data_IF_790151797310
#
_entry.id   IF_790151797310
#
_cell.length_a   1.000
_cell.length_b   1.000
_cell.length_c   1.000
_cell.angle_alpha   90.00
_cell.angle_beta   90.00
_cell.angle_gamma   90.00
#
_symmetry.space_group_name_H-M   'P 1'
#
loop_
_entity.id
_entity.type
_entity.pdbx_description
1 polymer ?
#
# COMPACT_ATOMS: atom_id res chain seq x y z
N UNK A 1 -59.60 -40.59 25.13
CA UNK A 1 -58.01 -40.46 25.31
C UNK A 1 -57.89 -38.16 24.54
N UNK A 2 -57.38 -37.74 25.62
CA UNK A 2 -57.39 -36.41 25.45
C UNK A 2 -56.51 -35.91 24.51
N UNK A 3 -57.10 -35.37 23.44
CA UNK A 3 -55.83 -34.44 22.66
C UNK A 3 -55.12 -33.79 23.32
N UNK A 4 -53.67 -33.99 22.94
CA UNK A 4 -52.81 -32.73 23.12
C UNK A 4 -52.32 -31.54 22.88
N UNK A 5 -52.82 -30.78 23.45
CA UNK A 5 -52.65 -29.15 23.30
C UNK A 5 -51.70 -28.53 22.45
N UNK A 6 -50.68 -29.28 22.72
CA UNK A 6 -49.36 -28.85 22.25
C UNK A 6 -49.16 -28.89 20.73
N UNK A 7 -49.86 -29.29 20.40
CA UNK A 7 -49.68 -29.94 18.24
C UNK A 7 -49.80 -28.69 18.02
N UNK A 8 -50.85 -27.88 18.41
CA UNK A 8 -51.01 -26.44 17.89
C UNK A 8 -50.32 -25.67 17.96
N UNK A 9 -49.99 -24.96 19.24
CA UNK A 9 -48.78 -24.49 19.47
C UNK A 9 -47.57 -24.51 18.84
N UNK A 10 -47.15 -25.40 18.52
CA UNK A 10 -45.93 -25.85 17.84
C UNK A 10 -46.29 -25.61 16.64
N UNK A 11 -47.38 -25.39 15.82
CA UNK A 11 -47.64 -25.68 14.68
C UNK A 11 -47.57 -23.74 14.18
N UNK A 12 -48.52 -22.93 14.79
CA UNK A 12 -48.46 -21.48 14.93
C UNK A 12 -47.05 -21.14 15.21
N UNK A 13 -46.42 -21.62 16.00
CA UNK A 13 -44.40 -20.84 16.45
C UNK A 13 -44.13 -21.02 14.83
N UNK A 14 -43.92 -22.14 14.24
CA UNK A 14 -43.49 -22.55 13.47
C UNK A 14 -43.86 -21.70 12.21
N UNK A 15 -45.38 -21.51 12.07
CA UNK A 15 -46.23 -20.32 10.95
C UNK A 15 -45.47 -18.95 11.24
N UNK A 16 -45.07 -18.55 12.18
CA UNK A 16 -44.87 -16.82 12.75
C UNK A 16 -43.38 -17.04 12.29
N UNK A 17 -42.69 -18.43 12.95
CA UNK A 17 -41.42 -18.02 12.33
C UNK A 17 -41.29 -17.91 10.62
N UNK A 18 -42.00 -18.80 10.45
CA UNK A 18 -41.44 -18.98 8.77
C UNK A 18 -41.81 -17.56 7.92
N UNK A 19 -43.18 -16.57 8.90
CA UNK A 19 -43.81 -15.40 8.38
C UNK A 19 -42.97 -14.49 8.67
N UNK A 20 -41.99 -14.47 9.38
CA UNK A 20 -41.01 -13.51 10.08
C UNK A 20 -39.89 -13.49 9.42
N UNK A 21 -39.53 -14.77 8.92
CA UNK A 21 -38.27 -14.67 8.64
C UNK A 21 -37.88 -13.91 7.56
N UNK A 22 -38.29 -14.05 6.49
CA UNK A 22 -38.37 -12.57 5.00
C UNK A 22 -37.73 -11.55 5.70
N UNK A 23 -37.94 -11.18 7.24
CA UNK A 23 -38.66 -9.47 7.82
C UNK A 23 -36.90 -9.60 8.07
N UNK A 24 -36.65 -10.48 9.17
CA UNK A 24 -35.10 -10.57 9.78
C UNK A 24 -33.85 -10.92 8.48
N UNK A 25 -34.13 -11.69 7.79
CA UNK A 25 -33.18 -11.57 6.34
C UNK A 25 -33.05 -11.31 5.50
N UNK A 26 -34.52 -9.85 5.22
CA UNK A 26 -34.03 -8.86 4.65
C UNK A 26 -32.90 -7.52 5.01
N UNK A 27 -32.95 -6.78 5.95
CA UNK A 27 -31.92 -6.33 6.90
C UNK A 27 -30.31 -7.33 6.78
N UNK A 28 -30.37 -8.08 6.68
CA UNK A 28 -28.96 -8.71 6.69
C UNK A 28 -28.50 -9.01 5.09
N UNK A 29 -29.61 -9.17 4.47
CA UNK A 29 -29.13 -8.83 2.59
C UNK A 29 -29.15 -7.86 2.57
N UNK A 30 -29.35 -6.70 2.98
CA UNK A 30 -28.69 -5.73 2.54
C UNK A 30 -27.65 -5.16 2.80
N UNK A 31 -27.10 -5.58 4.77
CA UNK A 31 -26.02 -5.61 4.84
C UNK A 31 -24.73 -5.96 3.61
N UNK A 32 -25.04 -7.63 3.52
CA UNK A 32 -24.44 -8.18 3.06
C UNK A 32 -24.02 -7.52 1.14
N UNK A 33 -25.13 -7.32 0.61
CA UNK A 33 -25.14 -6.36 -0.63
C UNK A 33 -24.56 -4.87 -0.98
N UNK A 34 -24.32 -4.04 0.35
CA UNK A 34 -23.46 -3.12 0.60
C UNK A 34 -22.20 -3.51 0.78
N UNK A 35 -21.91 -4.58 2.07
CA UNK A 35 -20.36 -4.02 2.43
C UNK A 35 -19.45 -5.45 1.72
N UNK A 36 -20.09 -6.85 1.14
CA UNK A 36 -19.36 -7.34 0.35
C UNK A 36 -18.55 -6.43 -1.13
N UNK A 37 -19.16 -5.95 -1.91
CA UNK A 37 -18.50 -4.86 -2.72
C UNK A 37 -17.51 -3.72 -1.79
N UNK A 38 -17.76 -3.38 -1.11
CA UNK A 38 -16.94 -2.49 -0.31
C UNK A 38 -15.89 -3.33 0.57
N UNK A 39 -15.57 -4.13 1.19
CA UNK A 39 -14.84 -5.15 1.31
C UNK A 39 -14.07 -5.83 0.29
N UNK A 40 -14.19 -6.52 -0.99
CA UNK A 40 -13.28 -7.01 -2.00
C UNK A 40 -13.26 -5.54 -3.04
N UNK A 41 -13.53 -4.41 -2.55
CA UNK A 41 -13.05 -3.10 -3.32
C UNK A 41 -12.02 -2.88 -2.65
N UNK A 42 -11.20 -2.90 -1.39
CA UNK A 42 -10.48 -2.60 -0.75
C UNK A 42 -9.19 -4.10 -0.60
N UNK A 43 -9.93 -5.63 -0.38
CA UNK A 43 -9.07 -6.64 -0.01
C UNK A 43 -8.54 -6.84 -1.25
N UNK A 44 -7.06 -6.79 -1.50
CA UNK A 44 -5.94 -7.33 -2.14
C UNK A 44 -6.28 -8.90 -2.53
N UNK A 45 -6.42 -9.92 -2.99
CA UNK A 45 -5.82 -11.25 -3.19
C UNK A 45 -4.58 -11.36 -2.77
N UNK A 46 -4.72 -12.48 -1.88
CA UNK A 46 -3.29 -13.19 -1.54
C UNK A 46 -2.52 -13.50 -3.06
N UNK A 47 -1.47 -13.88 -2.99
CA UNK A 47 -0.35 -14.01 -3.73
C UNK A 47 0.48 -15.12 -3.55
N UNK A 48 0.69 -16.37 -3.89
CA UNK A 48 1.68 -17.10 -3.43
C UNK A 48 2.77 -16.53 -3.96
N UNK A 49 3.96 -16.45 -2.82
CA UNK A 49 5.38 -16.08 -3.26
C UNK A 49 6.24 -17.10 -3.24
N UNK A 50 6.33 -17.78 -4.13
CA UNK A 50 7.20 -19.31 -4.49
C UNK A 50 8.79 -19.04 -3.96
N UNK A 51 9.07 -19.95 -3.31
CA UNK A 51 11.06 -19.27 -2.83
C UNK A 51 11.84 -19.57 -4.36
N UNK A 52 11.45 -20.04 -5.24
CA UNK A 52 12.25 -20.26 -6.98
C UNK A 52 12.24 -17.96 -7.39
N UNK A 53 10.83 -17.61 -6.79
CA UNK A 53 10.12 -16.47 -7.33
C UNK A 53 11.42 -15.75 -6.67
N UNK A 54 11.38 -15.80 -5.24
CA UNK A 54 12.68 -15.17 -4.41
C UNK A 54 14.10 -15.14 -4.98
N UNK A 55 14.23 -16.34 -5.10
CA UNK A 55 15.73 -16.79 -5.62
C UNK A 55 16.03 -15.94 -6.95
N UNK A 56 15.12 -16.09 -7.84
CA UNK A 56 15.30 -15.45 -9.43
C UNK A 56 15.42 -13.87 -8.94
N UNK A 57 14.96 -13.63 -8.01
CA UNK A 57 14.17 -11.77 -7.67
C UNK A 57 15.84 -11.26 -7.12
N UNK A 58 16.62 -12.19 -6.28
CA UNK A 58 17.63 -11.36 -6.00
C UNK A 58 18.81 -11.50 -6.92
N UNK A 59 18.63 -11.86 -8.39
CA UNK A 59 19.34 -10.87 -9.43
C UNK A 59 18.78 -10.62 -10.04
N UNK A 60 17.29 -10.65 -10.43
CA UNK A 60 16.09 -9.91 -11.56
C UNK A 60 15.48 -8.96 -11.07
N UNK A 61 14.89 -7.54 -11.52
CA UNK A 61 15.81 -7.15 -12.17
C UNK A 61 17.32 -6.77 -12.13
N UNK A 62 18.43 -6.46 -13.21
CA UNK A 62 19.83 -5.73 -12.35
C UNK A 62 19.76 -4.72 -11.96
N UNK A 63 20.47 -4.72 -11.21
CA UNK A 63 21.21 -3.44 -9.86
C UNK A 63 20.80 -1.98 -10.53
N UNK A 64 21.15 -1.54 -11.88
CA UNK A 64 21.13 -0.61 -12.67
C UNK A 64 19.92 -0.63 -12.54
N UNK A 65 18.47 -1.01 -13.10
CA UNK A 65 17.09 -0.93 -13.42
C UNK A 65 16.82 -0.42 -11.94
N UNK A 66 17.36 -1.14 -10.55
CA UNK A 66 16.52 -0.34 -9.59
C UNK A 66 17.00 0.74 -9.00
N UNK A 67 18.48 0.94 -9.43
CA UNK A 67 19.04 2.37 -9.68
C UNK A 67 18.80 3.70 -10.14
N UNK A 68 18.42 3.46 -11.03
CA UNK A 68 17.78 4.77 -12.34
C UNK A 68 16.37 4.75 -11.80
N UNK A 69 15.14 3.56 -11.13
CA UNK A 69 14.10 4.10 -10.51
C UNK A 69 14.20 4.42 -9.07
N UNK A 70 15.62 4.86 -8.88
CA UNK A 70 15.51 5.94 -7.12
C UNK A 70 15.34 7.32 -7.89
N UNK A 71 15.09 7.18 -8.88
CA UNK A 71 16.35 8.93 -9.85
C UNK A 71 14.84 9.50 -9.62
N UNK A 72 13.80 8.45 -9.64
CA UNK A 72 12.09 8.89 -9.83
C UNK A 72 11.75 9.50 -8.69
N UNK A 73 11.01 10.58 -8.10
CA UNK A 73 10.15 10.62 -6.62
C UNK A 73 8.89 11.41 -6.92
N UNK A 74 8.09 10.36 -6.51
CA UNK A 74 6.57 10.71 -6.72
C UNK A 74 6.55 11.71 -5.56
N UNK A 75 7.48 11.64 -4.23
CA UNK A 75 6.80 12.72 -3.31
C UNK A 75 8.30 13.39 -3.36
N UNK A 76 8.25 14.16 -4.17
CA UNK A 76 10.00 15.31 -4.02
C UNK A 76 10.00 16.27 -3.01
N UNK A 77 10.79 16.02 -1.96
CA UNK A 77 11.49 17.17 -1.20
C UNK A 77 12.32 17.97 -2.12
N UNK A 78 11.88 19.31 -1.95
CA UNK A 78 12.33 20.76 -2.86
C UNK A 78 13.70 20.88 -1.66
N UNK A 79 14.84 21.09 -2.62
CA UNK A 79 15.93 21.38 -2.13
C UNK A 79 16.38 20.11 -1.16
N UNK A 80 16.18 18.44 -1.33
CA UNK A 80 16.64 18.05 -0.57
C UNK A 80 18.09 17.47 -1.18
N UNK A 81 19.06 18.15 -0.43
CA UNK A 81 20.76 17.54 -0.21
C UNK A 81 20.89 16.17 0.41
N UNK A 82 22.29 15.81 0.30
CA UNK A 82 22.77 15.09 1.38
C UNK A 82 22.51 15.37 2.73
N UNK A 83 22.69 16.67 2.63
CA UNK A 83 22.86 17.05 4.49
C UNK A 83 21.16 17.29 5.10
N UNK A 84 20.76 17.75 4.03
CA UNK A 84 19.45 17.83 4.58
C UNK A 84 18.31 16.67 4.69
N UNK A 85 18.75 15.69 4.17
CA UNK A 85 18.11 14.07 4.12
C UNK A 85 18.25 13.64 5.47
N UNK A 86 20.00 13.71 5.44
CA UNK A 86 20.87 13.10 6.84
C UNK A 86 19.91 14.16 8.21
N UNK A 87 20.02 15.32 8.13
CA UNK A 87 19.29 16.16 9.01
C UNK A 87 17.37 15.44 9.43
N UNK A 88 16.99 15.16 8.38
CA UNK A 88 15.51 14.81 8.26
C UNK A 88 15.75 13.32 9.15
N UNK A 89 16.41 12.44 8.29
CA UNK A 89 16.46 11.15 9.10
C UNK A 89 16.92 10.88 10.52
N UNK A 90 17.69 12.16 10.82
CA UNK A 90 17.78 12.06 12.40
C UNK A 90 16.89 12.40 12.89
N UNK A 91 15.66 13.45 12.64
CA UNK A 91 14.70 13.66 13.37
C UNK A 91 13.92 12.99 13.38
N UNK A 92 13.45 11.72 12.19
CA UNK A 92 12.69 11.09 12.06
C UNK A 92 13.19 9.80 12.81
N UNK A 93 14.63 9.20 13.48
CA UNK A 93 14.39 8.69 14.61
C UNK A 93 14.17 8.98 15.97
N UNK A 94 13.97 10.03 15.75
CA UNK A 94 13.67 10.80 17.19
C UNK A 94 11.77 11.33 17.18
N UNK A 95 11.22 10.52 15.98
CA UNK A 95 10.09 10.62 16.19
C UNK A 95 9.50 11.77 15.59
N UNK A 96 10.09 12.78 14.60
CA UNK A 96 9.96 13.71 14.30
C UNK A 96 9.67 13.69 13.11
N UNK A 97 8.65 14.54 12.72
CA UNK A 97 8.30 14.73 11.23
C UNK A 97 8.35 15.70 10.30
N UNK A 98 9.64 17.07 10.84
CA UNK A 98 9.83 18.28 9.97
C UNK A 98 10.22 18.91 9.03
N UNK A 99 9.49 18.32 7.83
CA UNK A 99 9.49 18.54 6.57
C UNK A 99 9.67 20.03 6.10
N UNK A 100 10.62 20.75 5.17
CA UNK A 100 10.84 21.82 5.09
C UNK A 100 9.97 22.45 4.18
N UNK A 101 9.27 23.78 5.05
CA UNK A 101 8.17 24.59 4.66
C UNK A 101 6.88 23.59 5.25
N UNK A 102 6.74 23.03 6.19
CA UNK A 102 5.69 22.42 6.54
C UNK A 102 5.68 22.55 8.05
N UNK A 103 4.60 22.42 8.76
CA UNK A 103 4.49 22.32 10.26
C UNK A 103 5.29 20.65 10.82
N UNK A 104 5.96 21.09 11.62
CA UNK A 104 6.69 20.04 12.27
C UNK A 104 5.46 19.29 13.03
N UNK A 105 5.89 18.21 13.37
CA UNK A 105 4.79 17.42 13.91
C UNK A 105 5.78 15.81 14.60
N UNK A 106 5.03 15.36 15.63
CA UNK A 106 5.44 13.75 16.18
C UNK A 106 4.98 13.18 15.78
N UNK A 107 5.47 11.87 15.38
CA UNK A 107 4.59 10.19 14.89
C UNK A 107 5.71 9.15 15.98
N UNK A 108 4.89 8.12 15.79
CA UNK A 108 5.30 7.16 16.45
C UNK A 108 6.24 6.37 15.79
N UNK A 109 8.03 6.36 16.39
CA UNK A 109 8.45 5.79 15.54
C UNK A 109 8.63 3.85 15.26
N UNK A 110 8.83 3.18 13.76
CA UNK A 110 8.32 2.32 13.65
C UNK A 110 6.85 2.20 13.49
N UNK A 111 5.82 3.29 13.29
CA UNK A 111 5.07 3.60 12.73
C UNK A 111 3.61 3.06 13.96
N UNK A 112 2.90 4.37 13.75
CA UNK A 112 1.75 3.37 14.61
C UNK A 112 0.11 3.98 13.76
N UNK A 113 -1.10 3.65 13.57
CA UNK A 113 -1.69 4.09 12.79
C UNK A 113 -2.78 5.30 13.30
N UNK A 114 -2.90 5.29 14.99
CA UNK A 114 -3.27 6.32 15.07
C UNK A 114 -2.51 7.80 14.85
N UNK A 115 -1.60 7.88 14.12
CA UNK A 115 -0.64 9.10 13.67
C UNK A 115 -1.62 9.68 12.26
N UNK A 116 -2.35 8.80 11.75
CA UNK A 116 -3.30 9.24 10.66
C UNK A 116 -3.96 10.46 10.95
N UNK A 117 -4.79 10.27 12.04
CA UNK A 117 -5.44 11.47 12.85
C UNK A 117 -4.65 12.67 13.20
N UNK A 118 -3.78 12.08 14.01
CA UNK A 118 -3.10 13.47 15.15
C UNK A 118 -2.23 14.02 14.48
N UNK A 119 -1.87 13.58 13.16
CA UNK A 119 -0.98 14.70 12.37
C UNK A 119 -1.80 15.40 11.46
N UNK A 120 -1.15 16.63 11.45
CA UNK A 120 -1.48 17.80 10.35
C UNK A 120 -1.48 17.46 9.29
N UNK A 121 -3.23 17.63 8.70
CA UNK A 121 -3.73 17.55 7.39
C UNK A 121 -2.45 17.58 6.39
N UNK A 122 -1.39 18.35 6.41
CA UNK A 122 -0.42 18.84 5.69
C UNK A 122 0.68 18.09 4.90
N UNK A 123 0.56 17.17 6.18
CA UNK A 123 1.51 15.97 6.37
C UNK A 123 0.95 14.77 5.83
N UNK A 124 -0.70 14.05 6.66
CA UNK A 124 -1.32 13.10 6.11
C UNK A 124 -0.74 12.81 5.09
N UNK A 125 -0.80 13.12 3.45
CA UNK A 125 -0.16 12.41 2.60
C UNK A 125 1.00 11.66 2.59
N UNK A 126 2.06 12.78 3.11
CA UNK A 126 3.62 12.59 3.18
C UNK A 126 3.89 11.54 3.64
N UNK A 127 3.43 11.06 5.57
CA UNK A 127 3.09 10.04 5.77
C UNK A 127 2.68 8.76 5.28
N UNK A 128 1.34 8.79 4.96
CA UNK A 128 1.17 7.66 4.34
C UNK A 128 1.24 7.43 2.86
N UNK A 129 2.37 8.35 2.21
CA UNK A 129 3.09 7.97 0.91
C UNK A 129 4.44 7.83 1.76
N UNK A 130 4.80 7.22 2.90
CA UNK A 130 6.11 6.51 3.54
C UNK A 130 7.28 7.38 2.96
N UNK A 131 6.91 8.88 3.11
CA UNK A 131 8.10 9.98 3.43
C UNK A 131 8.97 9.67 4.36
N UNK A 132 8.88 8.86 5.63
CA UNK A 132 9.74 8.75 6.54
C UNK A 132 10.28 7.48 6.22
N UNK A 133 10.11 5.97 5.90
CA UNK A 133 10.96 5.42 5.29
C UNK A 133 11.83 5.86 4.12
N UNK A 134 11.14 6.31 3.07
CA UNK A 134 11.77 7.17 1.98
C UNK A 134 13.58 7.85 2.52
N UNK A 135 13.21 8.70 3.55
CA UNK A 135 14.25 9.42 3.90
C UNK A 135 15.40 8.89 4.67
N UNK A 136 14.85 7.35 5.47
CA UNK A 136 15.96 6.43 6.03
C UNK A 136 16.52 6.08 5.29
N UNK A 137 15.76 5.45 4.21
CA UNK A 137 16.41 4.73 3.26
C UNK A 137 17.77 5.16 2.25
N UNK A 138 17.25 6.57 1.94
CA UNK A 138 18.24 7.92 0.99
C UNK A 138 19.37 7.85 2.34
N UNK A 139 19.18 7.79 3.25
CA UNK A 139 19.96 8.73 4.52
C UNK A 139 21.43 7.05 4.64
N UNK A 140 20.84 6.34 4.71
CA UNK A 140 21.49 5.02 4.67
C UNK A 140 22.16 4.98 3.38
N UNK A 141 21.59 5.00 2.59
CA UNK A 141 22.21 4.74 1.09
C UNK A 141 23.61 5.32 1.17
N UNK A 142 23.24 6.99 1.78
CA UNK A 142 24.57 8.05 1.58
C UNK A 142 25.74 8.07 2.78
N UNK A 143 25.14 7.39 3.93
CA UNK A 143 25.93 6.92 5.25
C UNK A 143 26.17 6.04 5.73
N UNK A 144 25.62 4.80 5.06
CA UNK A 144 25.53 3.63 5.56
C UNK A 144 25.66 2.90 7.03
N UNK A 145 24.28 4.31 7.92
CA UNK A 145 24.20 3.68 9.15
C UNK A 145 22.86 2.87 9.26
N UNK A 146 23.34 1.68 9.69
CA UNK A 146 22.12 0.60 10.15
C UNK A 146 21.19 1.33 10.71
N UNK A 147 20.98 2.34 11.76
CA UNK A 147 20.14 2.90 12.26
C UNK A 147 18.84 3.17 11.87
N UNK A 148 19.50 3.81 9.96
CA UNK A 148 18.36 4.33 9.76
C UNK A 148 17.51 3.20 8.97
N UNK A 149 17.95 2.47 8.29
CA UNK A 149 18.05 0.90 7.58
C UNK A 149 16.68 0.44 8.41
N UNK A 150 17.22 0.19 9.71
CA UNK A 150 16.73 -0.69 10.70
C UNK A 150 15.26 -0.38 10.77
N UNK A 151 15.15 1.30 10.67
CA UNK A 151 14.20 2.47 11.54
C UNK A 151 12.96 1.86 10.19
N UNK A 152 13.59 1.88 8.99
CA UNK A 152 12.64 2.17 7.68
C UNK A 152 12.25 0.81 7.66
N UNK A 153 13.22 -0.31 7.81
CA UNK A 153 12.51 -2.41 7.95
C UNK A 153 11.58 -1.99 8.92
N UNK A 154 11.56 -1.48 10.44
CA UNK A 154 10.90 -2.06 11.28
C UNK A 154 9.24 -0.98 10.69
N UNK A 155 9.15 0.67 10.51
CA UNK A 155 8.02 0.94 9.41
C UNK A 155 7.81 0.37 8.36
N UNK A 156 8.08 -0.32 7.74
CA UNK A 156 7.51 -1.03 6.45
C UNK A 156 6.89 -2.15 6.88
N UNK A 157 7.71 -2.80 7.87
CA UNK A 157 7.12 -4.34 8.43
C UNK A 157 5.82 -4.07 9.05
N UNK A 158 6.12 -2.93 9.71
CA UNK A 158 4.67 -2.52 11.05
C UNK A 158 3.39 -1.84 10.46
N UNK A 159 3.52 -1.54 9.17
CA UNK A 159 2.91 -1.10 8.37
C UNK A 159 2.20 -2.13 7.40
N UNK A 160 2.84 -2.50 7.14
CA UNK A 160 1.97 -4.29 5.96
C UNK A 160 1.15 -4.97 6.67
N UNK A 161 1.98 -4.87 8.60
CA UNK A 161 1.37 -5.76 9.49
C UNK A 161 -0.33 -5.44 9.81
N UNK A 162 -0.24 -3.72 9.56
CA UNK A 162 -1.45 -3.19 9.72
C UNK A 162 -2.31 -2.75 8.63
N UNK A 163 -2.08 -2.82 7.78
CA UNK A 163 -2.52 -3.08 6.30
C UNK A 163 -2.96 -4.28 6.07
N UNK A 164 -2.86 -5.29 6.65
CA UNK A 164 -3.07 -7.01 6.12
C UNK A 164 -4.28 -6.71 7.21
N UNK A 165 -4.33 -6.21 8.25
CA UNK A 165 -5.49 -6.16 9.64
C UNK A 165 -6.15 -5.33 9.01
N UNK A 166 -6.93 -4.41 7.85
CA UNK A 166 -7.48 -3.47 8.15
C UNK A 166 -8.40 -4.15 6.68
N UNK A 167 -9.84 -3.85 7.13
CA UNK A 167 -10.52 -4.43 6.00
C UNK A 167 -11.86 -3.09 5.64
N UNK A 168 -11.19 -2.00 5.91
CA UNK A 168 -12.17 -0.62 5.13
C UNK A 168 -11.06 0.48 5.56
N UNK A 169 -11.33 1.01 4.79
CA UNK A 169 -10.11 2.36 4.30
C UNK A 169 -10.33 3.29 5.92
N UNK A 170 -9.16 3.55 6.33
CA UNK A 170 -8.44 4.49 7.12
C UNK A 170 -7.40 5.26 7.02
N UNK A 171 -7.84 6.91 7.36
CA UNK A 171 -7.31 7.68 6.76
C UNK A 171 -6.93 7.98 5.04
N UNK A 172 -5.26 7.35 5.28
CA UNK A 172 -5.27 7.82 3.39
C UNK A 172 -4.24 6.51 3.35
N UNK A 173 -4.71 4.98 3.90
CA UNK A 173 -4.32 4.02 3.66
C UNK A 173 -4.32 3.46 2.61
N UNK A 174 -5.36 3.40 1.33
CA UNK A 174 -6.10 3.19 0.26
C UNK A 174 -5.95 4.64 -0.22
N UNK A 175 -5.26 5.79 -0.13
CA UNK A 175 -5.13 6.88 -1.51
C UNK A 175 -4.71 6.57 -2.16
N UNK A 176 -4.71 6.62 -3.48
CA UNK A 176 -4.35 6.45 -4.89
C UNK A 176 -2.59 6.56 -4.92
N UNK A 177 -2.72 8.14 -4.63
CA UNK A 177 -1.31 9.03 -4.47
C UNK A 177 -0.06 8.30 -3.46
N UNK A 178 -0.32 8.11 -2.38
CA UNK A 178 0.15 7.61 -1.62
C UNK A 178 0.43 5.66 -1.82
N UNK A 179 -0.44 5.05 -2.39
CA UNK A 179 -0.01 3.87 -2.75
C UNK A 179 1.12 4.03 -4.13
N UNK A 180 1.19 4.62 -4.71
CA UNK A 180 1.95 5.06 -5.72
C UNK A 180 3.16 5.18 -5.47
N UNK A 181 3.61 6.05 -4.48
CA UNK A 181 4.55 6.69 -3.57
C UNK A 181 5.19 5.87 -2.34
N UNK A 182 4.21 4.80 -1.91
CA UNK A 182 4.68 3.57 -1.65
C UNK A 182 5.23 2.32 -2.27
N UNK A 183 4.94 2.32 -3.49
CA UNK A 183 5.29 1.47 -4.88
C UNK A 183 7.03 1.83 -4.25
N UNK A 184 7.68 3.27 -4.82
CA UNK A 184 8.64 3.72 -5.29
C UNK A 184 9.44 2.84 -3.79
N UNK A 185 9.08 3.34 -2.75
CA UNK A 185 10.09 3.12 -1.50
C UNK A 185 9.93 2.18 -0.95
N UNK A 186 9.08 0.76 -1.74
CA UNK A 186 9.42 -0.64 -1.39
C UNK A 186 10.16 -0.68 -2.63
N UNK A 187 10.27 -0.56 -3.53
CA UNK A 187 11.54 -0.35 -4.93
C UNK A 187 12.92 -0.33 -3.92
N UNK A 188 12.83 0.95 -3.50
CA UNK A 188 14.13 1.42 -2.89
C UNK A 188 14.63 0.18 -1.64
N UNK A 189 13.65 -0.26 -0.79
CA UNK A 189 13.78 -0.96 0.19
C UNK A 189 14.40 -2.48 -0.78
N UNK A 190 13.58 -2.88 -1.55
CA UNK A 190 14.17 -4.25 -2.11
C UNK A 190 15.19 -4.19 -3.03
N UNK A 191 16.02 -3.28 -3.49
CA UNK A 191 17.23 -2.82 -3.78
C UNK A 191 18.22 -3.04 -2.76
N UNK A 192 18.04 -2.32 -1.89
CA UNK A 192 19.19 -2.29 -0.38
C UNK A 192 18.79 -4.00 0.13
N UNK A 193 17.84 -4.53 0.58
CA UNK A 193 17.12 -5.36 1.34
C UNK A 193 18.21 -6.66 0.72
N UNK A 194 18.24 -7.02 -0.57
CA UNK A 194 18.70 -8.08 -1.41
C UNK A 194 19.77 -8.32 -1.71
N UNK A 195 20.36 -7.03 -1.41
CA UNK A 195 22.14 -7.10 -1.49
C UNK A 195 22.40 -7.47 -0.22
N UNK A 196 22.02 -7.16 0.92
CA UNK A 196 22.38 -7.71 2.65
C UNK A 196 22.33 -9.25 2.88
N UNK A 197 24.02 -9.00 3.24
CA UNK A 197 23.76 -10.71 3.65
C UNK A 197 22.83 -11.45 4.77
N UNK A 198 21.79 -10.68 5.70
CA UNK A 198 21.00 -11.00 6.29
C UNK A 198 19.62 -10.80 5.69
N UNK A 199 19.41 -10.90 4.55
CA UNK A 199 18.34 -10.76 3.67
C UNK A 199 18.09 -12.44 3.54
N UNK A 200 17.09 -12.69 4.73
CA UNK A 200 16.49 -14.40 4.57
C UNK A 200 15.33 -14.28 3.40
N UNK A 201 15.12 -15.45 3.14
CA UNK A 201 13.75 -15.52 2.00
C UNK A 201 12.38 -15.62 2.76
N UNK A 202 12.29 -15.22 3.71
CA UNK A 202 10.94 -15.06 4.44
C UNK A 202 10.59 -13.26 4.49
N UNK A 203 11.86 -12.78 4.70
CA UNK A 203 11.92 -11.21 4.02
C UNK A 203 11.79 -10.52 2.56
N UNK A 204 12.36 -11.71 1.83
CA UNK A 204 11.61 -11.05 0.46
C UNK A 204 10.30 -11.53 -0.07
N UNK A 205 10.03 -13.03 0.46
CA UNK A 205 8.08 -13.06 0.92
C UNK A 205 7.49 -12.15 1.27
N UNK A 206 7.57 -11.40 2.48
CA UNK A 206 6.63 -10.15 2.96
C UNK A 206 6.98 -9.16 2.14
N UNK A 207 8.40 -8.41 0.90
CA UNK A 207 8.25 -7.28 0.40
C UNK A 207 7.49 -7.65 -1.55
N UNK A 208 7.67 -8.89 -1.32
CA UNK A 208 6.80 -9.77 -2.56
C UNK A 208 5.30 -9.34 -2.36
N UNK A 209 4.78 -10.00 -1.50
CA UNK A 209 3.31 -9.84 -1.05
C UNK A 209 2.87 -8.46 -0.62
N UNK A 210 3.79 -7.70 -0.37
CA UNK A 210 3.48 -6.27 -0.14
C UNK A 210 3.20 -5.61 -1.76
N UNK A 211 4.33 -5.66 -2.25
CA UNK A 211 4.18 -5.30 -4.00
C UNK A 211 3.07 -5.93 -5.07
N UNK A 212 2.87 -7.15 -5.22
CA UNK A 212 1.97 -7.52 -4.64
C UNK A 212 0.15 -6.99 -4.82
N UNK A 213 0.31 -6.58 -3.57
CA UNK A 213 -1.07 -5.88 -3.50
C UNK A 213 -1.17 -4.17 -3.62
N UNK A 214 -0.43 -3.64 -4.11
CA UNK A 214 0.35 -2.59 -4.23
C UNK A 214 0.29 -2.53 -5.68
N UNK A 215 0.63 -3.53 -6.86
CA UNK A 215 0.16 -3.78 -8.04
C UNK A 215 -1.61 -3.97 -8.49
N UNK A 216 -1.78 -4.77 -7.44
CA UNK A 216 -3.85 -5.06 -7.56
C UNK A 216 -4.66 -3.90 -7.19
N UNK A 217 -4.14 -2.82 -6.15
CA UNK A 217 -4.33 -1.67 -6.25
C UNK A 217 -4.61 -0.81 -7.63
N UNK A 218 -3.09 -0.30 -8.01
CA UNK A 218 -3.41 0.55 -8.98
C UNK A 218 -3.61 0.09 -10.26
N UNK A 219 -3.38 -1.18 -10.43
CA UNK A 219 -4.03 -1.65 -11.78
C UNK A 219 -5.55 -2.38 -11.76
N UNK A 220 -6.23 -1.82 -10.56
CA UNK A 220 -7.44 -1.79 -10.46
C UNK A 220 -8.41 -0.76 -11.28
N UNK A 221 -9.06 -1.00 -12.23
CA UNK A 221 -9.71 0.41 -13.03
C UNK A 221 -11.19 0.87 -11.57
N UNK A 222 -11.01 0.62 -11.00
CA UNK A 222 -12.03 1.15 -10.09
C UNK A 222 -10.92 1.84 -8.97
N UNK A 223 -10.06 1.47 -8.55
CA UNK A 223 -9.14 2.49 -8.08
C UNK A 223 -8.39 3.73 -8.87
N UNK A 224 -8.19 3.44 -10.18
CA UNK A 224 -7.93 4.80 -11.17
C UNK A 224 -8.67 5.97 -11.07
N UNK A 225 -7.72 7.53 -11.20
CA UNK A 225 -8.16 8.30 -11.15
C UNK A 225 -7.84 9.55 -12.50
N UNK A 226 -8.28 8.73 -13.60
CA UNK A 226 -8.28 8.79 -15.16
C UNK A 226 -8.02 10.63 -15.11
N UNK A 227 -7.37 11.26 -16.05
CA UNK A 227 -7.19 12.53 -16.43
C UNK A 227 -6.93 13.45 -15.25
N UNK A 228 -5.86 13.37 -14.32
CA UNK A 228 -5.27 13.88 -12.92
C UNK A 228 -3.60 13.66 -12.71
N UNK A 229 -2.99 14.47 -11.90
CA UNK A 229 -2.01 13.90 -11.57
C UNK A 229 -1.92 13.05 -10.96
N UNK A 230 -2.91 12.48 -9.81
CA UNK A 230 -3.09 11.32 -9.30
C UNK A 230 -2.84 10.18 -9.96
N UNK A 231 -3.66 10.10 -11.49
CA UNK A 231 -3.82 8.55 -12.27
C UNK A 231 -2.55 8.91 -12.88
N UNK A 232 -1.94 9.80 -13.12
CA UNK A 232 -0.33 9.46 -14.01
C UNK A 232 0.76 9.37 -12.61
N UNK A 233 0.64 9.34 -11.53
CA UNK A 233 1.61 8.72 -10.59
C UNK A 233 0.91 7.25 -9.95
N UNK A 234 -0.24 6.79 -10.12
CA UNK A 234 -0.62 5.28 -10.36
C UNK A 234 -0.21 4.85 -11.30
N UNK A 235 0.07 5.37 -12.65
CA UNK A 235 1.01 4.40 -13.71
C UNK A 235 2.15 4.32 -13.50
N UNK A 236 2.78 5.84 -12.67
CA UNK A 236 4.50 5.29 -12.80
C UNK A 236 4.78 4.24 -12.09
N UNK A 237 3.82 4.64 -10.57
CA UNK A 237 3.83 3.45 -9.35
C UNK A 237 3.88 2.00 -10.01
N UNK A 238 3.02 2.00 -11.17
CA UNK A 238 2.54 0.22 -11.28
C UNK A 238 3.34 0.07 -12.23
N UNK A 239 4.51 1.30 -13.18
CA UNK A 239 5.39 0.75 -13.90
C UNK A 239 6.72 0.25 -13.23
N UNK A 240 7.00 0.94 -12.23
CA UNK A 240 8.07 0.57 -11.22
C UNK A 240 7.63 -0.80 -10.72
N UNK A 241 6.70 -0.90 -10.20
CA UNK A 241 6.88 -2.68 -9.82
C UNK A 241 6.42 -3.51 -10.84
N UNK A 242 6.49 -3.64 -12.06
CA UNK A 242 6.25 -4.03 -12.89
C UNK A 242 7.80 -4.53 -13.30
N UNK A 243 8.50 -3.51 -13.32
CA UNK A 243 10.27 -3.27 -13.52
C UNK A 243 10.73 -4.07 -12.58
N UNK A 244 10.97 -3.63 -11.53
CA UNK A 244 11.28 -3.91 -9.78
C UNK A 244 10.99 -5.32 -9.61
N UNK A 245 10.00 -6.02 -10.22
CA UNK A 245 9.59 -7.09 -9.56
C UNK A 245 8.80 -8.05 -10.05
N UNK A 246 9.48 -8.35 -11.73
CA UNK A 246 9.50 -9.00 -12.82
C UNK A 246 8.86 -10.47 -12.63
N UNK A 247 9.31 -11.33 -11.78
CA UNK A 247 8.64 -12.45 -11.26
C UNK A 247 7.47 -12.48 -10.30
N UNK A 248 6.88 -11.30 -10.35
CA UNK A 248 5.14 -11.43 -9.59
C UNK A 248 4.13 -11.89 -10.81
N UNK A 249 3.12 -12.68 -10.10
CA UNK A 249 2.09 -12.71 -11.10
C UNK A 249 1.96 -11.40 -11.21
N UNK A 250 1.37 -11.48 -12.48
CA UNK A 250 0.64 -10.07 -12.76
C UNK A 250 1.86 -8.81 -13.38
N UNK A 251 2.76 -9.02 -12.94
CA UNK A 251 3.96 -8.28 -13.39
C UNK A 251 3.37 -7.75 -14.88
N UNK A 252 3.82 -8.33 -15.99
CA UNK A 252 4.04 -7.69 -17.10
C UNK A 252 2.16 -7.15 -17.53
N UNK A 253 1.03 -7.53 -17.02
CA UNK A 253 0.07 -6.97 -17.05
C UNK A 253 0.29 -4.99 -16.10
N UNK A 254 0.82 -5.31 -15.05
CA UNK A 254 1.46 -4.09 -14.98
C UNK A 254 1.92 -2.67 -15.39
N UNK A 255 2.93 -3.41 -16.11
CA UNK A 255 3.89 -2.33 -17.09
C UNK A 255 2.94 -1.89 -18.70
N UNK A 256 1.90 -3.03 -19.03
CA UNK A 256 1.02 -2.81 -19.72
C UNK A 256 0.12 -2.12 -19.86
N UNK A 257 -0.94 -2.12 -18.75
CA UNK A 257 -1.38 -0.85 -17.91
C UNK A 257 -1.12 0.41 -17.84
N UNK A 258 -0.21 0.21 -17.09
CA UNK A 258 0.44 1.83 -16.95
C UNK A 258 0.81 2.73 -18.08
N UNK A 259 1.44 1.56 -19.66
CA UNK A 259 2.06 2.47 -20.72
C UNK A 259 0.46 2.64 -21.10
N UNK A 260 -0.07 1.78 -21.23
CA UNK A 260 -1.27 1.91 -21.92
C UNK A 260 -2.35 3.15 -21.40
N UNK A 261 -2.57 3.73 -19.97
CA UNK A 261 -3.18 4.80 -19.30
C UNK A 261 -2.27 5.82 -19.39
N UNK A 262 -1.40 5.80 -19.50
CA UNK A 262 -0.30 6.60 -19.87
C UNK A 262 -0.70 7.07 -21.33
N UNK A 263 -0.57 7.09 -22.37
CA UNK A 263 -0.36 7.52 -23.99
C UNK A 263 -1.86 7.74 -23.96
N UNK A 264 -3.23 7.09 -22.86
CA UNK A 264 -4.38 7.78 -22.73
C UNK A 264 -4.94 9.23 -22.54
N UNK A 265 -3.70 9.25 -21.18
CA UNK A 265 -3.67 10.66 -20.55
C UNK A 265 -2.69 11.62 -21.42
N UNK A 266 -1.98 11.61 -21.46
CA UNK A 266 -1.07 12.18 -22.40
C UNK A 266 -1.69 13.13 -23.37
N UNK A 267 -2.64 12.98 -24.39
CA UNK A 267 -3.55 14.23 -24.73
C UNK A 267 -4.41 15.13 -23.79
N UNK A 268 -4.65 14.88 -22.42
CA UNK A 268 -4.73 16.00 -21.56
C UNK A 268 -3.69 17.06 -20.87
N UNK A 269 -2.72 16.20 -20.72
CA UNK A 269 -1.36 17.02 -20.19
C UNK A 269 -0.52 17.76 -20.72
N UNK A 270 -0.64 17.44 -22.02
CA UNK A 270 -0.21 18.32 -23.18
C UNK A 270 -0.37 18.37 -24.30
N UNK A 271 -0.72 20.21 -24.23
CA UNK A 271 -1.31 21.11 -25.21
C UNK A 271 -0.44 21.11 -26.77
N UNK A 272 -0.96 20.59 -27.80
CA UNK A 272 -0.32 20.78 -28.71
C UNK A 272 0.13 22.26 -29.07
N UNK A 273 0.81 22.96 -28.38
CA UNK A 273 0.75 24.46 -29.01
C UNK A 273 1.77 24.42 -30.56
#
# INVERSE_FOLDING_TARGET
MPRRPWAGLVGAAARFLAGSLPFLLAPLLVLVVIWIPEVQHYRAPEVEISEPMIEAALRTPADEVLTELREFSLLPIEGRTHEVEVSLAEAMLDGRLALPGLPEARFTVGFAAQDFDRLPASLQLWYAGWIVPDVLLGAYADTGREAFFAAARDFIASWDAFERGTWLPVGLLWNDHAVAARAQVLVQYWRIARSRPDAGPDAGRAIFAQAARYGWFLSNPGHFTFATNHGLMQNLGLLELGLAFPGLPGAQDYERIALQRLGEQLPYLIDDA
#
